data_IF_607541620454
#
_entry.id   IF_607541620454
#
_cell.length_a   1.000
_cell.length_b   1.000
_cell.length_c   1.000
_cell.angle_alpha   90.00
_cell.angle_beta   90.00
_cell.angle_gamma   90.00
#
_symmetry.space_group_name_H-M   'P 1'
#
loop_
_entity.id
_entity.type
_entity.pdbx_description
1 polymer ?
#
# COMPACT_ATOMS: atom_id res chain seq x y z
N UNK A 1 -13.02 35.36 92.30
CA UNK A 1 -13.26 34.82 90.82
C UNK A 1 -12.52 34.23 90.18
N UNK A 2 -12.63 32.48 90.11
CA UNK A 2 -13.97 31.65 89.81
C UNK A 2 -13.71 30.21 89.97
N UNK A 3 -14.08 29.57 90.48
CA UNK A 3 -13.85 28.20 90.98
C UNK A 3 -15.38 27.45 91.27
N UNK A 4 -15.77 26.29 90.36
CA UNK A 4 -15.94 25.07 90.92
C UNK A 4 -17.34 24.76 91.68
N UNK A 5 -18.12 23.83 91.45
CA UNK A 5 -18.15 22.73 90.43
C UNK A 5 -19.88 22.46 90.52
N UNK A 6 -20.37 20.94 89.30
CA UNK A 6 -20.29 20.11 89.71
C UNK A 6 -21.20 18.98 88.51
N UNK A 7 -21.18 18.47 88.36
CA UNK A 7 -21.54 16.73 88.07
C UNK A 7 -23.17 16.78 88.20
N UNK A 8 -23.79 15.78 87.84
CA UNK A 8 -24.53 14.43 87.99
C UNK A 8 -25.45 14.63 86.53
N UNK A 9 -25.06 13.42 85.78
CA UNK A 9 -25.43 12.01 86.02
C UNK A 9 -26.84 11.77 86.09
N UNK A 10 -26.86 11.05 84.50
CA UNK A 10 -27.85 9.49 85.35
C UNK A 10 -29.65 9.76 84.43
N UNK A 11 -29.66 8.79 83.65
CA UNK A 11 -30.53 8.36 83.39
C UNK A 11 -31.51 7.86 83.23
N UNK A 12 -33.07 8.16 82.50
CA UNK A 12 -33.25 6.34 81.77
C UNK A 12 -33.99 6.84 80.76
N UNK A 13 -33.25 6.08 79.43
CA UNK A 13 -34.34 4.22 78.83
C UNK A 13 -34.99 4.53 77.89
N UNK A 14 -34.52 4.39 76.72
CA UNK A 14 -34.99 3.37 75.47
C UNK A 14 -36.36 3.65 74.81
N UNK A 15 -36.24 4.19 73.87
CA UNK A 15 -36.91 3.93 72.82
C UNK A 15 -35.81 3.14 71.66
N UNK A 16 -35.96 1.86 70.99
CA UNK A 16 -35.23 1.30 70.05
C UNK A 16 -35.19 1.80 68.66
N UNK A 17 -34.56 2.56 67.86
CA UNK A 17 -34.74 2.51 66.09
C UNK A 17 -33.31 2.18 66.14
N UNK A 18 -32.84 0.66 65.46
CA UNK A 18 -31.93 0.06 64.89
C UNK A 18 -31.64 0.60 63.50
N UNK A 19 -30.30 1.29 62.92
CA UNK A 19 -30.02 1.69 61.57
C UNK A 19 -28.70 1.26 61.74
N UNK A 20 -28.05 0.56 61.51
CA UNK A 20 -27.45 -0.10 61.61
C UNK A 20 -26.21 0.79 60.60
N UNK A 21 -25.70 1.64 60.30
CA UNK A 21 -24.72 2.61 59.45
C UNK A 21 -23.22 1.36 59.85
N UNK A 22 -22.98 1.25 59.01
CA UNK A 22 -21.81 -0.18 58.36
C UNK A 22 -20.69 1.70 57.94
N UNK A 23 -19.81 1.56 58.40
CA UNK A 23 -18.73 3.13 57.88
C UNK A 23 -18.37 1.85 56.82
N UNK A 24 -18.57 2.12 55.37
CA UNK A 24 -17.63 1.55 54.39
C UNK A 24 -16.63 2.67 54.03
N UNK A 25 -14.97 2.24 55.29
CA UNK A 25 -14.28 2.90 54.43
C UNK A 25 -13.59 2.23 52.86
N UNK A 26 -13.74 3.17 51.84
CA UNK A 26 -13.29 3.31 50.46
C UNK A 26 -12.06 2.61 50.88
N UNK A 27 -11.96 1.42 50.60
CA UNK A 27 -10.66 0.67 50.05
C UNK A 27 -10.74 0.96 48.56
N UNK A 28 -10.06 2.15 48.26
CA UNK A 28 -9.62 2.39 46.69
C UNK A 28 -8.45 0.87 46.92
N UNK A 29 -8.38 0.23 45.88
CA UNK A 29 -7.59 -0.78 46.02
C UNK A 29 -5.95 0.13 45.54
N UNK A 30 -4.94 -0.09 46.32
CA UNK A 30 -3.69 0.09 46.16
C UNK A 30 -3.54 0.09 44.48
N UNK A 31 -2.90 0.86 43.23
CA UNK A 31 -2.22 0.32 42.42
C UNK A 31 -1.56 -0.84 42.91
N UNK A 32 -1.70 -1.94 42.28
CA UNK A 32 -0.62 -2.98 42.38
C UNK A 32 0.87 -2.49 42.19
N UNK A 33 1.73 -2.90 42.95
CA UNK A 33 3.17 -2.56 42.70
C UNK A 33 3.50 -2.99 40.97
N UNK A 34 3.69 -2.51 40.25
CA UNK A 34 4.27 -3.15 39.14
C UNK A 34 5.18 -4.54 39.53
N UNK A 35 5.07 -5.66 38.62
CA UNK A 35 5.90 -7.23 39.04
C UNK A 35 7.14 -6.83 38.62
N UNK A 36 7.62 -7.76 39.65
CA UNK A 36 8.89 -7.29 39.96
C UNK A 36 9.35 -9.11 40.43
N UNK A 37 9.94 -9.60 40.07
CA UNK A 37 9.69 -11.47 39.41
C UNK A 37 11.14 -11.40 40.61
N UNK A 38 11.87 -11.05 40.20
CA UNK A 38 13.14 -11.35 41.13
C UNK A 38 13.65 -10.44 42.47
N UNK A 39 12.63 -9.54 42.60
CA UNK A 39 12.84 -9.14 44.08
C UNK A 39 13.41 -7.48 44.38
N UNK A 40 14.12 -7.31 43.32
CA UNK A 40 15.55 -6.53 43.38
C UNK A 40 14.63 -5.14 43.71
N UNK A 41 13.75 -4.78 42.69
CA UNK A 41 13.29 -3.86 43.10
C UNK A 41 13.05 -2.88 41.80
N UNK A 42 13.44 -3.45 40.72
CA UNK A 42 13.39 -3.13 38.97
C UNK A 42 12.30 -3.79 39.23
N UNK A 43 11.35 -2.68 38.49
CA UNK A 43 10.15 -3.50 37.62
C UNK A 43 10.30 -4.07 36.48
N UNK A 44 9.75 -5.42 36.60
CA UNK A 44 9.43 -6.55 34.85
C UNK A 44 9.95 -5.85 33.26
N UNK A 45 8.49 -4.80 33.44
CA UNK A 45 9.15 -4.15 32.28
C UNK A 45 10.14 -3.47 31.97
N UNK A 46 10.73 -3.45 32.36
CA UNK A 46 12.23 -2.32 32.32
C UNK A 46 13.34 -3.16 32.96
N UNK A 47 12.91 -4.08 33.50
CA UNK A 47 14.11 -5.24 34.20
C UNK A 47 15.08 -6.20 32.82
N UNK A 48 16.75 -5.51 32.67
CA UNK A 48 17.10 -6.30 31.91
C UNK A 48 17.55 -7.67 32.14
N UNK A 49 17.52 -8.10 33.05
CA UNK A 49 17.32 -10.05 33.75
C UNK A 49 16.26 -9.87 34.92
N UNK A 50 14.94 -10.18 34.39
CA UNK A 50 13.54 -10.38 34.72
C UNK A 50 14.13 -11.13 35.95
N UNK A 51 14.37 -12.54 35.51
CA UNK A 51 14.38 -13.30 36.78
C UNK A 51 15.99 -13.16 37.68
N UNK A 52 16.85 -12.64 37.60
CA UNK A 52 18.07 -12.32 37.89
C UNK A 52 18.89 -13.82 37.30
N UNK A 53 18.67 -14.70 36.88
CA UNK A 53 19.41 -15.62 36.37
C UNK A 53 21.23 -15.19 36.25
N UNK A 54 21.12 -13.88 35.39
CA UNK A 54 22.58 -13.13 34.86
C UNK A 54 22.63 -13.91 33.41
N UNK A 55 21.60 -13.73 32.69
CA UNK A 55 21.16 -14.17 31.52
C UNK A 55 20.60 -12.61 31.17
N UNK A 56 20.93 -12.08 30.26
CA UNK A 56 20.44 -10.43 29.92
C UNK A 56 18.95 -11.22 29.07
N UNK A 57 17.79 -10.25 29.03
CA UNK A 57 16.76 -11.03 28.15
C UNK A 57 16.89 -11.30 26.98
N UNK A 58 17.29 -10.22 26.21
CA UNK A 58 17.90 -10.18 24.80
C UNK A 58 18.60 -11.60 24.45
N UNK A 59 19.02 -12.64 25.36
CA UNK A 59 19.70 -13.52 25.37
C UNK A 59 19.08 -14.83 26.04
N UNK A 60 18.22 -14.78 27.16
CA UNK A 60 17.38 -16.30 27.29
C UNK A 60 16.24 -16.39 27.54
N UNK A 61 16.34 -17.81 26.49
CA UNK A 61 14.88 -18.34 26.33
C UNK A 61 13.99 -18.80 27.30
N UNK A 62 13.92 -18.35 28.24
CA UNK A 62 13.20 -18.29 29.07
C UNK A 62 12.87 -17.13 30.49
N UNK A 63 13.02 -15.83 30.02
CA UNK A 63 13.19 -14.91 30.37
C UNK A 63 12.36 -14.38 31.75
N UNK A 64 11.40 -15.04 32.16
CA UNK A 64 10.74 -15.01 33.33
C UNK A 64 11.16 -15.99 34.28
N UNK A 65 11.94 -17.21 33.37
CA UNK A 65 12.02 -18.78 34.48
C UNK A 65 13.70 -18.91 34.73
N UNK A 66 14.01 -18.78 35.69
CA UNK A 66 15.52 -19.23 35.55
C UNK A 66 15.82 -19.20 37.21
N UNK A 67 17.31 -19.56 37.46
CA UNK A 67 18.24 -19.64 39.14
C UNK A 67 18.60 -18.68 39.07
N UNK A 68 17.55 -17.56 39.80
CA UNK A 68 18.62 -16.20 40.23
C UNK A 68 19.86 -16.36 40.93
N UNK A 69 21.18 -15.96 40.02
CA UNK A 69 22.15 -15.43 40.14
C UNK A 69 22.48 -15.25 41.72
N UNK A 70 21.47 -13.75 41.82
CA UNK A 70 21.57 -12.27 42.79
C UNK A 70 20.52 -12.40 43.61
N UNK A 71 20.13 -11.48 44.18
CA UNK A 71 18.90 -10.70 44.69
C UNK A 71 18.20 -11.26 46.06
N UNK A 72 17.05 -11.14 45.89
CA UNK A 72 17.04 -11.85 47.20
C UNK A 72 16.16 -13.15 47.17
N UNK A 73 16.25 -13.76 46.11
CA UNK A 73 16.34 -14.95 45.96
C UNK A 73 17.21 -16.20 45.39
N UNK A 74 18.01 -15.24 45.43
CA UNK A 74 19.18 -16.23 45.11
C UNK A 74 19.57 -17.68 45.33
N UNK A 75 19.49 -18.29 44.03
CA UNK A 75 19.73 -19.74 44.15
C UNK A 75 18.31 -20.51 44.10
N UNK A 76 17.08 -20.03 44.23
CA UNK A 76 15.92 -20.27 44.03
C UNK A 76 15.57 -20.12 42.44
N UNK A 77 14.85 -21.49 42.15
CA UNK A 77 14.31 -20.91 40.80
C UNK A 77 12.81 -19.83 40.94
N UNK A 78 12.17 -19.43 40.11
CA UNK A 78 11.11 -18.00 40.06
C UNK A 78 11.24 -18.33 38.32
N UNK A 79 10.17 -17.50 38.09
CA UNK A 79 8.82 -17.84 37.00
C UNK A 79 8.61 -19.12 36.83
N UNK A 80 7.86 -19.44 35.30
CA UNK A 80 6.75 -20.04 35.77
C UNK A 80 7.11 -21.41 35.00
N UNK A 81 8.16 -21.60 34.32
CA UNK A 81 9.14 -23.19 33.90
C UNK A 81 8.36 -23.39 32.12
N UNK A 82 7.79 -22.58 31.60
CA UNK A 82 7.88 -22.31 30.29
C UNK A 82 8.81 -21.60 29.81
N UNK A 83 9.02 -21.72 28.42
CA UNK A 83 10.39 -21.72 27.47
C UNK A 83 9.61 -20.89 26.80
N UNK A 84 10.17 -19.50 26.10
CA UNK A 84 9.34 -18.44 25.23
C UNK A 84 8.88 -18.95 24.13
N UNK A 85 9.62 -19.97 23.16
CA UNK A 85 9.16 -20.76 22.07
C UNK A 85 7.91 -21.38 22.05
N UNK A 86 7.34 -21.32 23.83
CA UNK A 86 6.28 -22.61 24.17
C UNK A 86 4.58 -21.88 23.56
N UNK A 87 3.93 -22.15 22.75
CA UNK A 87 2.61 -21.43 22.69
C UNK A 87 1.33 -21.85 24.02
N UNK A 88 2.03 -22.23 25.20
CA UNK A 88 1.66 -21.61 26.06
C UNK A 88 2.13 -20.62 27.37
N UNK A 89 3.31 -20.20 26.53
CA UNK A 89 3.76 -18.95 27.78
C UNK A 89 2.83 -17.36 26.76
N UNK A 90 2.03 -16.48 27.67
CA UNK A 90 0.93 -15.77 27.31
C UNK A 90 1.62 -14.09 27.95
N UNK A 91 2.85 -14.18 28.44
CA UNK A 91 3.75 -12.94 29.20
C UNK A 91 4.95 -13.46 29.28
N UNK A 92 5.49 -13.05 28.46
CA UNK A 92 7.16 -13.65 28.22
C UNK A 92 8.08 -12.96 29.36
N UNK A 93 8.58 -11.56 29.49
CA UNK A 93 8.90 -10.88 30.74
C UNK A 93 7.83 -10.90 32.13
N UNK A 94 6.64 -11.21 32.16
CA UNK A 94 5.73 -10.87 33.27
C UNK A 94 5.67 -10.12 33.77
N UNK A 95 5.79 -8.75 33.17
CA UNK A 95 5.25 -7.70 33.35
C UNK A 95 3.83 -7.24 33.84
N UNK A 96 2.78 -8.57 33.20
CA UNK A 96 1.49 -8.65 33.25
C UNK A 96 0.60 -7.64 32.15
N UNK A 97 1.03 -7.52 31.29
CA UNK A 97 0.59 -7.15 29.76
C UNK A 97 0.98 -8.69 28.90
N UNK A 98 0.23 -9.03 28.08
CA UNK A 98 0.32 -10.23 27.92
C UNK A 98 0.99 -10.16 26.07
N UNK A 99 1.88 -11.15 25.88
CA UNK A 99 2.65 -10.61 24.00
C UNK A 99 1.38 -10.30 23.24
N UNK A 100 0.04 -10.79 23.14
CA UNK A 100 -1.35 -10.12 22.95
C UNK A 100 -1.70 -9.11 23.06
N UNK A 101 -1.13 -8.44 23.35
CA UNK A 101 -1.80 -7.11 24.08
C UNK A 101 -1.47 -5.93 23.36
N UNK A 102 -1.98 -5.24 22.55
CA UNK A 102 -2.28 -3.88 22.12
C UNK A 102 -1.58 -2.79 22.86
N UNK A 103 -1.05 -3.05 24.06
CA UNK A 103 -0.35 -1.65 25.16
C UNK A 103 0.80 -2.69 25.46
N UNK A 104 1.22 -3.79 25.09
CA UNK A 104 2.50 -4.12 25.13
C UNK A 104 3.51 -4.07 23.98
N UNK A 105 4.52 -3.62 24.09
CA UNK A 105 5.58 -2.93 22.66
C UNK A 105 7.32 -3.34 23.39
N UNK A 106 7.51 -4.04 24.06
CA UNK A 106 8.63 -4.69 24.08
C UNK A 106 8.58 -6.36 25.24
N UNK A 107 8.56 -7.27 24.25
CA UNK A 107 7.62 -8.45 24.16
C UNK A 107 8.69 -9.23 25.29
N UNK A 108 9.71 -8.85 25.19
CA UNK A 108 11.41 -9.83 25.44
C UNK A 108 11.43 -8.61 26.24
N UNK A 109 11.47 -7.65 26.69
CA UNK A 109 11.72 -6.73 27.69
C UNK A 109 13.14 -6.28 27.98
N UNK A 110 13.79 -6.63 26.41
CA UNK A 110 15.26 -5.91 26.46
C UNK A 110 15.69 -4.33 27.15
N UNK A 111 14.39 -4.07 26.40
CA UNK A 111 14.40 -2.71 26.43
C UNK A 111 14.78 -1.95 24.90
N UNK A 112 14.69 -2.75 24.09
CA UNK A 112 14.16 -2.50 22.68
C UNK A 112 12.36 -2.14 22.55
N UNK A 113 11.78 -1.77 21.31
CA UNK A 113 10.58 -1.81 21.01
C UNK A 113 10.55 -2.97 20.18
N UNK A 114 9.46 -3.17 19.83
CA UNK A 114 9.01 -4.63 18.77
C UNK A 114 9.49 -4.01 17.25
N UNK A 115 8.85 -2.63 17.21
CA UNK A 115 8.61 -2.01 16.11
C UNK A 115 10.34 -1.20 15.69
N UNK A 116 11.00 -1.66 16.38
CA UNK A 116 12.57 -0.76 16.71
C UNK A 116 13.54 -1.76 15.15
N UNK A 117 14.18 -1.08 14.19
CA UNK A 117 14.60 -1.41 13.33
C UNK A 117 16.14 -2.45 13.94
N UNK A 118 16.31 -2.60 15.36
CA UNK A 118 17.70 -3.15 16.14
C UNK A 118 17.31 -4.05 16.69
N UNK A 119 15.72 -4.78 17.06
CA UNK A 119 15.27 -5.56 17.96
C UNK A 119 15.42 -6.75 16.16
N UNK A 120 15.91 -7.73 16.31
CA UNK A 120 15.79 -8.89 15.25
C UNK A 120 15.45 -10.39 15.88
N UNK A 121 14.55 -10.47 17.51
CA UNK A 121 14.31 -11.41 17.95
C UNK A 121 13.37 -11.02 18.89
N UNK A 122 11.75 -11.03 18.93
CA UNK A 122 11.05 -10.36 19.51
C UNK A 122 10.48 -10.74 20.65
N UNK A 123 10.41 -12.09 20.33
CA UNK A 123 10.19 -13.36 21.49
C UNK A 123 10.56 -13.63 22.31
N UNK A 124 12.68 -13.14 22.01
CA UNK A 124 13.66 -13.71 22.64
C UNK A 124 14.29 -15.12 22.47
N UNK A 125 13.79 -15.97 21.97
CA UNK A 125 13.89 -17.40 21.74
C UNK A 125 14.89 -17.86 20.81
N UNK A 126 15.93 -16.75 20.91
CA UNK A 126 16.85 -16.54 20.26
C UNK A 126 17.02 -17.33 18.80
N UNK A 127 16.08 -17.21 18.25
CA UNK A 127 15.66 -17.11 16.91
C UNK A 127 15.82 -15.90 16.19
N UNK A 128 15.52 -15.83 15.12
CA UNK A 128 15.25 -14.27 14.38
C UNK A 128 14.40 -14.23 13.52
N UNK A 129 13.57 -12.75 13.92
CA UNK A 129 12.47 -12.62 12.75
C UNK A 129 12.59 -13.10 11.09
N UNK A 130 13.85 -12.55 11.04
CA UNK A 130 14.12 -12.43 9.73
C UNK A 130 14.73 -14.55 8.85
N UNK A 131 14.48 -14.86 9.77
CA UNK A 131 14.80 -16.55 10.23
C UNK A 131 13.29 -17.34 9.23
N UNK A 132 12.90 -17.94 8.35
CA UNK A 132 11.96 -18.49 7.79
C UNK A 132 11.97 -20.21 8.61
N UNK A 133 12.58 -20.44 9.71
CA UNK A 133 12.05 -21.06 10.68
C UNK A 133 11.82 -20.36 12.08
N UNK A 134 11.54 -19.39 12.28
CA UNK A 134 10.53 -19.05 13.45
C UNK A 134 9.43 -18.82 12.48
N UNK A 135 8.28 -18.94 13.04
CA UNK A 135 6.64 -19.21 12.67
C UNK A 135 5.90 -18.67 13.82
N UNK A 136 6.45 -17.73 14.60
CA UNK A 136 5.69 -17.15 15.89
C UNK A 136 6.60 -16.39 16.92
N UNK A 137 6.25 -14.90 15.58
CA UNK A 137 7.40 -13.87 16.05
C UNK A 137 7.30 -12.95 17.02
N UNK A 138 6.01 -12.83 17.51
CA UNK A 138 5.35 -12.32 19.00
C UNK A 138 5.60 -13.36 20.23
N UNK A 139 5.80 -14.88 19.84
CA UNK A 139 5.29 -15.50 20.56
C UNK A 139 4.31 -15.90 21.46
N UNK A 140 2.74 -14.70 20.91
CA UNK A 140 1.80 -15.35 21.51
C UNK A 140 1.00 -16.53 21.46
N UNK A 141 1.57 -17.71 20.51
CA UNK A 141 1.59 -18.88 20.21
C UNK A 141 0.30 -18.85 19.11
N UNK A 142 0.07 -18.50 18.63
CA UNK A 142 -0.85 -18.34 17.19
C UNK A 142 0.46 -18.53 15.87
N UNK A 143 0.62 -19.50 15.22
CA UNK A 143 1.49 -19.44 13.92
C UNK A 143 1.69 -18.22 12.96
N UNK A 144 2.31 -17.78 12.79
CA UNK A 144 2.07 -16.44 11.59
C UNK A 144 1.54 -16.51 10.44
N UNK A 145 1.40 -17.54 9.98
CA UNK A 145 0.80 -17.96 8.68
C UNK A 145 -0.91 -18.60 9.05
N UNK A 146 -1.36 -18.03 10.48
CA UNK A 146 -2.65 -18.49 10.87
C UNK A 146 -3.91 -17.07 10.72
N UNK A 147 -5.17 -17.33 9.83
CA UNK A 147 -6.42 -16.71 10.06
C UNK A 147 -6.61 -16.32 11.48
N UNK A 148 -6.23 -16.48 12.25
CA UNK A 148 -6.73 -15.60 14.00
C UNK A 148 -5.33 -14.78 14.30
N UNK A 149 -4.39 -14.80 13.34
CA UNK A 149 -3.36 -14.11 13.44
C UNK A 149 -3.72 -12.41 12.76
N UNK A 150 -3.43 -11.23 13.43
CA UNK A 150 -3.97 -10.33 13.20
C UNK A 150 -2.35 -8.69 13.12
N UNK A 151 -1.65 -9.40 14.12
CA UNK A 151 -0.53 -8.35 14.43
C UNK A 151 1.16 -9.01 14.49
N UNK A 152 1.24 -9.76 13.06
CA UNK A 152 2.80 -10.78 13.51
C UNK A 152 4.04 -10.71 14.58
N UNK A 153 4.12 -9.03 14.52
CA UNK A 153 5.40 -8.73 15.37
C UNK A 153 4.65 -8.06 16.71
N UNK A 154 3.59 -7.99 17.11
CA UNK A 154 2.48 -7.49 17.95
C UNK A 154 3.55 -6.11 18.90
N UNK A 155 3.71 -5.36 18.20
CA UNK A 155 4.06 -3.75 18.11
C UNK A 155 2.49 -3.50 18.40
N UNK A 156 1.32 -3.78 18.35
CA UNK A 156 0.26 -3.50 18.78
C UNK A 156 -0.32 -2.58 17.51
N UNK A 157 -0.16 -2.48 16.14
CA UNK A 157 -0.97 -2.11 14.76
C UNK A 157 -0.99 -3.59 14.25
N UNK A 158 -2.58 -3.25 13.89
CA UNK A 158 -3.30 -5.12 13.07
C UNK A 158 -1.90 -4.78 11.84
N UNK A 159 -2.07 -5.99 11.15
CA UNK A 159 -1.19 -6.13 10.26
C UNK A 159 -1.92 -5.09 8.68
N UNK A 160 -3.14 -4.93 8.70
CA UNK A 160 -3.94 -4.37 8.19
C UNK A 160 -3.96 -3.16 7.97
N UNK A 161 -3.12 -2.17 9.07
CA UNK A 161 -3.65 -0.62 9.50
C UNK A 161 -2.72 -0.25 8.20
N UNK A 162 -3.00 0.87 7.48
CA UNK A 162 -2.28 1.44 6.49
C UNK A 162 -0.91 2.14 7.26
N UNK A 163 -0.94 2.64 8.33
CA UNK A 163 0.49 2.90 9.53
C UNK A 163 1.57 1.93 9.71
N UNK A 164 1.69 1.06 9.72
CA UNK A 164 2.46 -0.38 9.60
C UNK A 164 2.79 -0.33 7.87
N UNK A 165 4.26 -0.72 8.16
CA UNK A 165 5.02 -0.67 7.47
C UNK A 165 6.16 -1.78 7.06
N UNK A 166 5.86 -2.68 8.05
CA UNK A 166 7.28 -3.88 8.06
C UNK A 166 6.50 -4.99 9.36
N UNK A 167 5.34 -5.80 8.53
CA UNK A 167 4.68 -6.33 9.34
C UNK A 167 4.81 -7.98 9.97
N UNK A 168 6.35 -8.23 9.55
CA UNK A 168 7.13 -9.19 10.18
C UNK A 168 8.29 -8.72 11.29
N UNK A 169 8.11 -7.44 11.51
CA UNK A 169 9.30 -6.31 12.45
C UNK A 169 10.78 -6.74 12.02
N UNK A 170 11.12 -7.85 11.00
CA UNK A 170 12.26 -7.59 10.76
C UNK A 170 13.75 -6.68 10.69
N UNK A 171 12.62 -5.48 10.18
CA UNK A 171 13.62 -4.25 10.09
C UNK A 171 13.86 -3.95 8.46
N UNK A 172 12.84 -4.63 7.88
CA UNK A 172 12.41 -4.43 6.60
C UNK A 172 11.19 -4.13 5.92
N UNK A 173 10.81 -2.72 5.57
CA UNK A 173 9.98 -2.50 5.15
C UNK A 173 9.32 -3.41 3.83
N UNK A 174 7.45 -3.69 4.33
CA UNK A 174 6.95 -4.68 3.62
C UNK A 174 6.93 -4.48 1.86
N UNK A 175 7.39 -3.40 1.33
CA UNK A 175 7.46 -3.01 -0.45
C UNK A 175 9.16 -3.12 -0.74
N UNK A 176 9.36 -3.73 -0.06
CA UNK A 176 11.03 -4.25 -0.53
C UNK A 176 11.26 -5.46 0.29
N UNK A 177 10.50 -6.10 0.99
CA UNK A 177 10.64 -7.38 1.88
C UNK A 177 10.46 -8.63 0.38
N UNK A 178 11.22 -9.86 0.88
CA UNK A 178 11.18 -10.87 0.06
C UNK A 178 10.13 -12.01 1.02
N UNK A 179 9.73 -11.84 1.73
CA UNK A 179 9.32 -12.73 2.67
C UNK A 179 8.44 -12.00 3.87
N UNK A 180 7.31 -10.86 3.29
CA UNK A 180 6.88 -10.14 3.91
C UNK A 180 5.80 -10.45 5.44
N UNK A 181 5.43 -11.42 4.95
CA UNK A 181 4.55 -12.11 6.84
C UNK A 181 5.55 -13.05 7.77
N UNK A 182 6.80 -13.40 7.47
CA UNK A 182 7.62 -14.12 7.54
C UNK A 182 7.46 -15.16 8.23
N UNK A 183 6.39 -15.67 7.62
CA UNK A 183 5.98 -17.39 7.61
C UNK A 183 7.42 -18.31 6.80
N UNK A 184 8.31 -17.60 6.34
CA UNK A 184 9.27 -18.17 5.52
C UNK A 184 8.90 -18.98 4.10
N UNK A 185 8.42 -18.53 3.81
CA UNK A 185 7.55 -18.60 2.20
C UNK A 185 7.63 -17.44 1.64
N UNK A 186 9.06 -16.80 0.57
CA UNK A 186 8.85 -16.13 0.01
C UNK A 186 7.90 -15.65 -0.93
N UNK A 187 7.37 -14.25 -1.17
CA UNK A 187 5.89 -13.66 -1.50
C UNK A 187 6.41 -14.28 -3.04
N UNK A 188 7.18 -14.96 -3.35
CA UNK A 188 7.64 -15.17 -4.87
C UNK A 188 7.26 -16.47 -4.90
N UNK A 189 7.17 -17.60 -3.97
CA UNK A 189 6.78 -18.74 -4.15
C UNK A 189 5.17 -19.32 -4.10
N UNK A 190 5.16 -19.88 -5.47
CA UNK A 190 3.90 -20.47 -5.87
C UNK A 190 2.59 -21.03 -4.75
N UNK A 191 3.13 -21.24 -4.05
CA UNK A 191 2.27 -21.84 -2.81
C UNK A 191 1.82 -21.03 -1.67
N UNK A 192 2.92 -19.93 -1.59
CA UNK A 192 2.17 -18.21 -0.84
C UNK A 192 0.86 -17.77 -1.31
N UNK A 193 -0.02 -17.89 -1.17
CA UNK A 193 -1.39 -17.55 -1.09
C UNK A 193 -1.55 -16.41 -0.35
N UNK A 194 -1.02 -15.67 0.56
CA UNK A 194 -1.63 -14.71 1.27
C UNK A 194 -0.48 -14.16 1.93
N UNK A 195 0.24 -12.37 1.55
CA UNK A 195 1.58 -12.27 1.33
C UNK A 195 1.97 -11.03 2.66
N UNK A 196 0.92 -10.26 3.26
CA UNK A 196 0.99 -9.81 3.82
C UNK A 196 0.12 -10.58 5.08
N UNK A 197 -0.46 -12.40 5.54
CA UNK A 197 -0.23 -12.63 7.11
C UNK A 197 -1.84 -11.72 7.45
N UNK A 198 -3.06 -11.16 6.94
CA UNK A 198 -4.04 -10.59 7.33
C UNK A 198 -5.06 -11.43 7.18
N UNK A 199 -4.76 -13.17 7.03
CA UNK A 199 -5.77 -14.19 7.08
C UNK A 199 -6.47 -13.51 5.82
N UNK A 200 -6.35 -13.36 4.67
CA UNK A 200 -7.06 -13.13 3.43
C UNK A 200 -5.76 -13.18 2.51
N UNK A 201 -6.27 -14.27 1.32
CA UNK A 201 -5.80 -14.51 0.70
C UNK A 201 -5.68 -13.63 -0.71
N UNK A 202 -4.69 -13.32 -1.27
CA UNK A 202 -4.09 -12.21 -2.65
C UNK A 202 -5.36 -12.58 -3.82
N UNK A 203 -6.62 -13.68 -3.06
CA UNK A 203 -6.83 -13.87 -4.93
C UNK A 203 -8.44 -13.86 -4.13
N UNK A 204 -8.91 -13.21 -3.00
CA UNK A 204 -9.88 -12.73 -2.15
C UNK A 204 -10.60 -11.51 -2.69
N UNK A 205 -11.31 -11.29 -3.38
CA UNK A 205 -12.19 -9.97 -3.73
C UNK A 205 -12.35 -9.45 -2.80
N UNK A 206 -12.62 -9.26 -1.26
CA UNK A 206 -12.53 -8.21 -0.17
C UNK A 206 -11.28 -7.86 -0.38
N UNK A 207 -9.99 -8.59 -0.68
CA UNK A 207 -8.47 -7.80 -0.16
C UNK A 207 -8.31 -7.11 -1.57
N UNK A 208 -7.41 -6.07 -0.92
CA UNK A 208 -7.12 -4.56 -1.74
C UNK A 208 -5.67 -4.31 -1.72
N UNK A 209 -4.96 -4.65 -0.92
CA UNK A 209 -3.50 -4.63 -0.93
C UNK A 209 -2.48 -5.89 -0.25
N UNK A 210 -2.44 -6.72 -1.22
CA UNK A 210 -1.80 -8.30 -1.13
C UNK A 210 -0.80 -8.01 -0.43
N UNK A 211 0.82 -7.17 -0.33
CA UNK A 211 1.78 -7.32 0.29
C UNK A 211 2.13 -6.19 1.37
N UNK A 212 0.78 -5.68 1.65
CA UNK A 212 0.82 -4.63 2.75
C UNK A 212 0.95 -3.27 3.08
N UNK A 213 1.98 -3.10 1.93
CA UNK A 213 3.05 -1.93 1.85
C UNK A 213 2.07 -0.31 2.14
N UNK A 214 0.68 -0.50 2.65
CA UNK A 214 0.15 0.26 1.95
C UNK A 214 -0.60 1.03 0.74
N UNK A 215 -0.27 0.29 -0.42
CA UNK A 215 -0.74 0.83 -2.08
C UNK A 215 -1.62 -0.17 -2.23
N UNK A 216 -2.43 0.14 -1.96
CA UNK A 216 -3.73 -0.76 -2.80
C UNK A 216 -3.41 -1.73 -4.07
N UNK A 217 -3.69 -2.86 -4.59
CA UNK A 217 -3.17 -3.29 -5.71
C UNK A 217 -3.51 -3.26 -7.16
N UNK A 218 -4.57 -2.08 -6.74
CA UNK A 218 -4.94 -1.30 -8.17
C UNK A 218 -4.30 -0.38 -8.44
N UNK A 219 -3.04 0.23 -7.52
CA UNK A 219 -2.00 1.31 -7.74
C UNK A 219 -1.15 0.94 -7.50
N UNK A 220 -0.56 -0.44 -7.22
CA UNK A 220 0.75 -1.70 -7.16
C UNK A 220 1.13 -1.49 -8.63
N UNK A 221 1.73 -1.56 -9.05
CA UNK A 221 2.44 -2.44 -10.20
C UNK A 221 3.27 -3.59 -10.06
N UNK A 222 3.46 -4.40 -8.65
CA UNK A 222 3.93 -5.47 -8.50
C UNK A 222 2.77 -6.22 -7.08
N UNK A 223 1.81 -6.32 -6.96
CA UNK A 223 1.06 -6.30 -5.93
C UNK A 223 1.56 -7.46 -4.67
N UNK A 224 1.67 -8.53 -5.17
CA UNK A 224 3.00 -9.28 -4.08
C UNK A 224 4.32 -8.82 -3.80
N UNK A 225 4.69 -7.73 -3.99
CA UNK A 225 6.44 -7.92 -4.11
C UNK A 225 7.13 -8.45 -4.58
N UNK A 226 7.10 -9.85 -5.12
CA UNK A 226 7.54 -10.90 -5.63
C UNK A 226 8.93 -9.84 -6.36
N UNK A 227 8.91 -9.18 -6.88
CA UNK A 227 9.52 -8.37 -7.90
C UNK A 227 9.66 -8.78 -9.36
N UNK A 228 8.44 -9.33 -9.55
CA UNK A 228 7.68 -9.49 -11.02
C UNK A 228 6.24 -8.13 -11.53
N UNK A 229 6.99 -7.05 -11.62
CA UNK A 229 5.69 -6.37 -11.96
C UNK A 229 4.80 -6.98 -13.02
N UNK A 230 3.31 -6.77 -12.23
CA UNK A 230 1.89 -7.68 -12.94
C UNK A 230 1.62 -7.90 -13.87
N UNK A 231 2.05 -6.63 -15.03
CA UNK A 231 1.79 -6.80 -16.20
C UNK A 231 2.87 -7.74 -17.02
N UNK A 232 3.64 -8.61 -16.10
CA UNK A 232 4.83 -9.55 -16.80
C UNK A 232 3.96 -10.83 -15.87
N UNK A 233 3.28 -10.53 -15.02
CA UNK A 233 2.59 -12.03 -14.27
C UNK A 233 1.77 -12.39 -14.99
N UNK A 234 1.46 -13.68 -15.73
CA UNK A 234 0.74 -15.23 -15.86
C UNK A 234 -0.43 -15.07 -14.97
N UNK A 235 -0.46 -15.17 -13.69
CA UNK A 235 -1.64 -15.08 -12.50
C UNK A 235 -2.24 -14.37 -12.09
N UNK A 236 -1.76 -13.11 -12.44
CA UNK A 236 -2.40 -11.63 -11.78
C UNK A 236 -4.12 -11.30 -11.44
N UNK A 237 -4.21 -11.22 -10.62
CA UNK A 237 -6.05 -10.93 -10.48
C UNK A 237 -6.40 -9.63 -11.24
N UNK A 238 -6.60 -9.83 -12.04
CA UNK A 238 -6.88 -8.55 -13.14
C UNK A 238 -7.98 -7.99 -12.12
N UNK A 239 -7.75 -6.27 -12.04
CA UNK A 239 -8.61 -5.56 -11.29
C UNK A 239 -9.95 -4.95 -12.31
N UNK A 240 -10.79 -3.95 -11.55
CA UNK A 240 -11.77 -3.81 -12.47
C UNK A 240 -11.37 -2.90 -13.79
N UNK A 241 -10.58 -1.85 -13.40
CA UNK A 241 -10.03 -1.23 -14.05
C UNK A 241 -8.77 -1.15 -15.45
N UNK A 242 -8.42 -2.46 -15.24
CA UNK A 242 -7.73 -3.18 -16.15
C UNK A 242 -8.41 -3.51 -17.49
N UNK A 243 -7.03 -3.73 -18.56
CA UNK A 243 -8.09 -3.93 -19.45
C UNK A 243 -6.65 -5.00 -20.62
N UNK A 244 -6.95 -6.34 -21.03
CA UNK A 244 -6.29 -6.92 -21.40
C UNK A 244 -7.52 -6.81 -22.71
N UNK A 245 -7.08 -6.34 -24.06
CA UNK A 245 -7.66 -6.89 -25.14
C UNK A 245 -6.27 -8.29 -26.08
N UNK A 246 -6.87 -8.35 -27.05
CA UNK A 246 -6.38 -9.40 -28.00
C UNK A 246 -7.38 -8.83 -29.56
N UNK A 247 -6.03 -8.77 -30.52
CA UNK A 247 -6.86 -8.55 -31.97
C UNK A 247 -6.11 -9.49 -32.59
N UNK A 248 -7.07 -10.32 -33.31
CA UNK A 248 -6.29 -10.84 -34.65
C UNK A 248 -6.78 -10.10 -35.87
N UNK A 249 -5.18 -10.06 -36.31
CA UNK A 249 -5.33 -9.14 -37.71
C UNK A 249 -5.80 -9.45 -38.84
N UNK A 250 -6.36 -8.60 -39.22
CA UNK A 250 -7.06 -8.99 -40.98
C UNK A 250 -5.89 -9.34 -42.05
N UNK A 251 -5.63 -10.64 -42.38
CA UNK A 251 -5.10 -11.02 -43.34
C UNK A 251 -5.24 -10.42 -44.82
N UNK A 252 -4.66 -9.18 -45.41
CA UNK A 252 -4.70 -8.64 -46.61
C UNK A 252 -3.70 -9.59 -48.13
N UNK A 253 -4.25 -8.72 -49.38
CA UNK A 253 -3.79 -10.20 -50.48
C UNK A 253 -2.12 -10.01 -50.53
N UNK A 254 -1.58 -9.10 -50.17
CA UNK A 254 0.32 -9.33 -50.12
C UNK A 254 0.76 -10.45 -49.00
N UNK A 255 -0.15 -10.93 -47.87
CA UNK A 255 0.69 -11.84 -46.91
C UNK A 255 0.51 -13.18 -47.44
N UNK A 256 0.88 -14.27 -47.90
CA UNK A 256 0.58 -15.88 -48.17
C UNK A 256 -0.54 -16.25 -47.29
N UNK A 257 -0.35 -17.62 -48.05
CA UNK A 257 -1.81 -18.63 -47.43
C UNK A 257 -1.04 -19.21 -46.01
N UNK A 258 -1.91 -19.04 -45.04
CA UNK A 258 -1.32 -19.58 -43.89
C UNK A 258 -1.16 -18.65 -42.81
N UNK A 259 -0.24 -16.98 -43.78
CA UNK A 259 0.20 -16.10 -42.32
C UNK A 259 -0.73 -15.80 -41.58
N UNK A 260 0.01 -15.58 -39.64
CA UNK A 260 -1.14 -14.87 -39.27
C UNK A 260 -0.46 -13.71 -38.12
N UNK A 261 -1.21 -12.79 -37.99
CA UNK A 261 -0.67 -11.51 -36.73
C UNK A 261 -2.01 -11.69 -35.85
N UNK A 262 -1.50 -11.07 -35.02
CA UNK A 262 -1.62 -10.75 -33.53
C UNK A 262 -1.71 -9.36 -32.79
N UNK A 263 -2.16 -8.55 -32.04
CA UNK A 263 -1.64 -7.65 -31.55
C UNK A 263 -2.49 -7.58 -30.03
N UNK A 264 -2.05 -7.79 -28.63
CA UNK A 264 -1.93 -7.97 -27.23
C UNK A 264 -1.96 -6.52 -26.62
N UNK A 265 -2.75 -6.13 -25.95
CA UNK A 265 -2.64 -4.95 -25.46
C UNK A 265 -2.95 -5.09 -24.22
N UNK A 266 -2.45 -4.84 -22.83
CA UNK A 266 -2.77 -5.02 -21.85
C UNK A 266 -2.59 -3.69 -21.28
N UNK A 267 -2.81 -3.29 -19.95
CA UNK A 267 -2.97 -2.20 -19.09
C UNK A 267 -3.79 -2.43 -18.29
N UNK A 268 -2.43 -1.92 -17.06
CA UNK A 268 -3.15 -1.89 -15.47
C UNK A 268 -3.99 -0.59 -15.34
N UNK A 269 -4.50 -0.49 -14.06
CA UNK A 269 -4.64 0.75 -13.54
C UNK A 269 -3.95 1.95 -13.23
N UNK A 270 -2.25 1.40 -12.20
CA UNK A 270 -1.56 2.19 -12.32
C UNK A 270 -1.33 3.68 -13.62
N UNK A 271 -1.29 2.70 -14.60
CA UNK A 271 -1.23 3.15 -16.04
C UNK A 271 0.40 2.35 -16.69
N UNK A 272 0.58 1.36 -16.08
CA UNK A 272 1.59 0.60 -17.21
C UNK A 272 1.22 -0.13 -17.98
N UNK A 273 1.74 -0.16 -19.21
CA UNK A 273 1.31 -0.56 -20.43
C UNK A 273 2.09 -1.78 -21.30
N UNK A 274 1.64 -2.64 -21.51
CA UNK A 274 2.23 -3.44 -22.68
C UNK A 274 1.43 -3.41 -23.87
N UNK A 275 2.14 -3.49 -25.12
CA UNK A 275 1.50 -3.88 -25.93
C UNK A 275 2.27 -4.69 -27.54
N UNK A 276 2.11 -5.66 -27.65
CA UNK A 276 2.92 -6.60 -28.40
C UNK A 276 2.24 -6.99 -29.79
N UNK A 277 2.96 -7.15 -30.81
CA UNK A 277 2.32 -7.83 -32.22
C UNK A 277 3.40 -8.65 -32.53
N UNK A 278 2.85 -10.12 -33.11
CA UNK A 278 3.21 -11.07 -33.18
C UNK A 278 2.66 -11.32 -34.46
N UNK A 279 3.96 -12.07 -35.07
CA UNK A 279 3.19 -12.10 -36.83
C UNK A 279 4.14 -13.66 -37.12
N UNK A 280 3.31 -14.65 -37.89
CA UNK A 280 4.02 -16.14 -37.89
C UNK A 280 3.66 -15.89 -39.95
N UNK A 281 4.54 -17.28 -40.25
CA UNK A 281 4.11 -17.77 -41.31
C UNK A 281 4.74 -16.56 -42.99
N UNK A 282 5.26 -15.32 -42.38
CA UNK A 282 5.58 -14.24 -43.11
C UNK A 282 7.33 -14.77 -43.33
N UNK A 283 7.62 -14.06 -45.24
CA UNK A 283 8.55 -14.06 -45.58
C UNK A 283 9.54 -13.42 -44.70
N UNK A 284 10.85 -14.12 -44.02
CA UNK A 284 12.25 -13.44 -43.51
C UNK A 284 12.13 -12.04 -44.09
N UNK A 285 12.42 -11.15 -42.77
CA UNK A 285 12.75 -9.47 -43.37
C UNK A 285 12.41 -8.53 -42.25
N UNK A 286 12.27 -7.59 -42.71
CA UNK A 286 11.65 -6.42 -41.54
C UNK A 286 10.68 -5.91 -42.38
N UNK A 287 9.39 -5.80 -41.34
CA UNK A 287 8.03 -5.39 -41.72
C UNK A 287 7.78 -4.04 -40.62
N UNK A 288 7.40 -3.29 -41.16
CA UNK A 288 7.11 -1.92 -40.50
C UNK A 288 6.14 -2.06 -40.21
N UNK A 289 5.68 -1.92 -38.57
CA UNK A 289 4.58 -1.65 -38.01
C UNK A 289 3.90 -0.26 -37.43
N UNK A 290 2.56 0.06 -38.33
CA UNK A 290 1.77 1.15 -37.71
C UNK A 290 0.96 1.03 -36.60
N UNK A 291 1.11 2.36 -36.28
CA UNK A 291 -0.67 2.03 -35.21
C UNK A 291 -0.69 3.71 -34.85
N UNK A 292 -2.73 4.36 -35.53
CA UNK A 292 -3.29 5.52 -35.77
C UNK A 292 -2.64 6.09 -36.74
N UNK A 293 -1.68 5.14 -37.71
CA UNK A 293 -1.11 5.64 -38.86
C UNK A 293 0.39 6.45 -38.98
N UNK A 294 0.63 6.34 -37.56
CA UNK A 294 2.68 6.73 -37.94
C UNK A 294 3.24 5.13 -37.58
N UNK A 295 4.31 5.27 -37.78
CA UNK A 295 5.56 3.83 -37.88
C UNK A 295 5.94 4.54 -36.40
N UNK A 296 5.92 2.50 -36.05
CA UNK A 296 6.13 3.04 -34.49
C UNK A 296 7.05 1.45 -34.25
N UNK A 297 7.43 1.06 -35.57
CA UNK A 297 9.23 0.16 -35.23
C UNK A 297 9.12 -0.68 -36.40
N UNK A 298 9.98 -1.65 -36.65
CA UNK A 298 9.90 -2.58 -37.25
C UNK A 298 9.73 -4.01 -36.72
N UNK A 299 8.96 -5.21 -37.14
CA UNK A 299 9.16 -5.93 -36.72
C UNK A 299 10.33 -7.20 -37.36
N UNK A 300 11.18 -7.70 -36.87
CA UNK A 300 11.83 -8.56 -37.59
C UNK A 300 11.80 -9.91 -38.01
N UNK A 301 11.60 -10.62 -39.21
CA UNK A 301 11.24 -11.93 -38.88
C UNK A 301 12.16 -12.57 -39.14
N UNK A 302 12.71 -14.22 -38.84
CA UNK A 302 13.59 -15.00 -38.36
C UNK A 302 13.00 -15.86 -39.95
N UNK A 303 13.87 -16.98 -40.12
CA UNK A 303 14.11 -17.44 -41.58
C UNK A 303 12.75 -19.04 -41.46
N UNK A 304 12.02 -18.71 -40.25
CA UNK A 304 11.14 -19.93 -39.64
C UNK A 304 9.59 -18.63 -40.15
N UNK A 305 9.77 -17.19 -40.04
CA UNK A 305 8.49 -16.75 -40.46
C UNK A 305 7.70 -15.99 -39.55
N UNK A 306 8.17 -16.08 -37.69
CA UNK A 306 8.08 -15.86 -37.00
C UNK A 306 9.18 -14.46 -36.60
N UNK A 307 8.30 -13.61 -35.94
CA UNK A 307 9.03 -12.71 -35.34
C UNK A 307 7.56 -11.59 -34.46
N UNK A 308 8.05 -11.00 -33.57
CA UNK A 308 7.37 -9.93 -32.60
C UNK A 308 8.11 -8.81 -32.36
N UNK A 309 7.03 -7.99 -32.06
CA UNK A 309 7.68 -6.27 -31.42
C UNK A 309 7.03 -6.32 -29.96
N UNK A 310 7.38 -5.75 -29.26
CA UNK A 310 7.01 -5.85 -27.78
C UNK A 310 7.29 -4.09 -27.71
N UNK A 311 6.18 -3.36 -27.15
CA UNK A 311 6.41 -2.00 -26.52
C UNK A 311 5.62 -1.75 -24.84
N UNK A 312 6.52 -1.26 -24.08
CA UNK A 312 6.15 -1.27 -22.75
C UNK A 312 5.78 0.37 -21.96
N UNK A 313 5.51 0.74 -21.32
CA UNK A 313 5.56 1.82 -20.60
C UNK A 313 6.89 2.24 -19.58
N UNK A 314 7.34 0.80 -19.24
CA UNK A 314 8.72 1.01 -18.57
C UNK A 314 9.44 -0.24 -19.14
N UNK A 315 9.82 0.19 -20.37
CA UNK A 315 10.88 -0.89 -21.11
C UNK A 315 11.90 -1.51 -20.26
N UNK A 316 11.68 -2.96 -20.25
CA UNK A 316 12.90 -4.12 -20.01
C UNK A 316 13.39 -4.80 -21.44
N UNK A 317 14.34 -5.43 -21.25
CA UNK A 317 15.19 -6.02 -22.40
C UNK A 317 14.92 -5.02 -23.68
N UNK A 318 14.12 -6.40 -24.52
CA UNK A 318 14.51 -5.96 -26.01
C UNK A 318 12.75 -4.97 -26.40
N UNK A 319 12.05 -4.70 -25.10
CA UNK A 319 11.22 -3.75 -24.98
C UNK A 319 11.48 -2.39 -25.33
N UNK A 320 10.71 -1.76 -26.42
CA UNK A 320 10.68 -0.57 -26.83
C UNK A 320 9.69 0.56 -25.78
N UNK A 321 9.76 1.90 -25.43
CA UNK A 321 9.00 2.70 -25.02
C UNK A 321 7.79 2.69 -25.43
N UNK A 322 6.52 2.60 -24.97
CA UNK A 322 4.89 2.83 -25.27
C UNK A 322 4.39 4.39 -25.54
N UNK A 323 5.22 4.95 -26.18
CA UNK A 323 4.78 6.32 -26.03
C UNK A 323 3.44 7.07 -27.07
N UNK A 324 3.11 5.88 -27.08
CA UNK A 324 1.57 6.30 -28.25
C UNK A 324 0.03 5.64 -27.88
N UNK A 325 -0.90 6.07 -28.11
CA UNK A 325 -1.97 5.43 -27.81
C UNK A 325 -2.60 4.39 -28.70
N UNK A 326 -3.30 3.19 -28.40
CA UNK A 326 -2.91 2.13 -29.07
C UNK A 326 -4.20 1.44 -28.87
N UNK A 327 -5.53 1.88 -28.08
CA UNK A 327 -6.90 1.83 -27.85
C UNK A 327 -7.39 2.45 -28.92
N UNK A 328 -8.68 1.93 -29.70
CA UNK A 328 -8.92 2.17 -30.66
C UNK A 328 -8.33 2.69 -32.39
N UNK A 329 -6.83 2.53 -32.27
CA UNK A 329 -5.80 3.12 -33.24
C UNK A 329 -6.07 1.91 -34.19
N UNK A 330 -5.65 2.22 -35.63
CA UNK A 330 -5.40 1.50 -36.61
C UNK A 330 -4.37 0.48 -36.46
N UNK A 331 -3.58 -0.34 -36.99
CA UNK A 331 -2.72 -1.34 -36.58
C UNK A 331 -2.32 -2.01 -38.06
N UNK A 332 -0.89 -1.85 -38.39
CA UNK A 332 -0.72 -1.97 -40.07
C UNK A 332 0.38 -2.87 -40.01
N UNK A 333 0.95 -3.83 -40.14
CA UNK A 333 1.75 -4.87 -40.55
C UNK A 333 2.38 -4.12 -42.15
N UNK A 334 3.62 -3.66 -42.91
CA UNK A 334 3.71 -3.03 -43.77
C UNK A 334 5.32 -3.39 -44.49
N UNK A 335 5.43 -3.48 -45.73
CA UNK A 335 7.20 -4.05 -46.52
C UNK A 335 6.77 -3.58 -47.37
N UNK A 336 7.52 -3.06 -47.80
CA UNK A 336 8.19 -1.99 -49.14
C UNK A 336 6.85 -1.23 -49.97
N UNK A 337 5.96 -0.64 -48.64
CA UNK A 337 4.67 0.08 -49.40
C UNK A 337 3.62 -0.32 -49.55
N UNK A 338 3.79 -2.12 -49.01
CA UNK A 338 2.61 -2.82 -49.41
C UNK A 338 2.09 -3.64 -47.90
N UNK A 339 0.34 -3.56 -47.79
CA UNK A 339 0.39 -3.87 -46.76
C UNK A 339 -0.20 -5.34 -46.66
N UNK A 340 0.59 -5.87 -45.33
CA UNK A 340 0.22 -7.48 -45.27
C UNK A 340 -1.00 -7.76 -43.96
N UNK A 341 -0.89 -7.16 -43.19
CA UNK A 341 -2.27 -7.06 -42.12
C UNK A 341 -2.70 -6.05 -41.86
N UNK A 342 -3.89 -5.71 -41.33
CA UNK A 342 -4.35 -4.40 -40.80
C UNK A 342 -6.16 -5.06 -39.55
N UNK A 343 -5.45 -3.96 -38.97
CA UNK A 343 -7.32 -4.11 -38.10
C UNK A 343 -7.04 -2.65 -37.07
N UNK A 344 -8.30 -2.76 -36.17
CA UNK A 344 -8.38 -1.49 -35.78
C UNK A 344 -8.12 -2.41 -34.20
N UNK A 345 -7.39 -1.83 -33.05
CA UNK A 345 -7.40 -2.15 -31.47
C UNK A 345 -8.63 -1.77 -31.36
N UNK A 346 -8.98 -3.27 -30.03
CA UNK A 346 -10.35 -2.78 -29.47
C UNK A 346 -10.53 -1.21 -28.71
N UNK A 347 -11.23 -0.85 -28.41
CA UNK A 347 -10.99 0.16 -27.18
C UNK A 347 -11.05 -0.41 -25.83
N UNK A 348 -10.19 -0.18 -24.93
CA UNK A 348 -10.32 -0.35 -23.73
C UNK A 348 -11.08 0.43 -22.39
N UNK A 349 -11.41 0.14 -21.33
CA UNK A 349 -11.98 1.75 -20.63
C UNK A 349 -11.22 2.87 -20.82
N UNK A 350 -11.55 3.76 -20.64
CA UNK A 350 -10.51 5.08 -20.78
C UNK A 350 -9.46 5.12 -19.72
N UNK A 351 -7.94 4.33 -19.70
CA UNK A 351 -7.06 5.16 -18.73
C UNK A 351 -6.43 6.04 -19.02
N UNK A 352 -5.63 6.80 -18.16
CA UNK A 352 -5.78 7.83 -17.96
C UNK A 352 -4.54 8.68 -18.44
N UNK A 353 -3.31 7.32 -18.34
CA UNK A 353 -2.21 7.39 -17.97
C UNK A 353 -0.87 7.15 -19.03
N UNK A 354 -0.50 7.95 -19.96
CA UNK A 354 0.58 6.95 -20.74
C UNK A 354 2.13 7.55 -20.78
N UNK A 355 2.87 6.73 -20.49
CA UNK A 355 3.79 7.76 -19.74
C UNK A 355 5.19 8.94 -20.40
N UNK A 356 5.73 9.10 -19.65
CA UNK A 356 7.16 9.79 -19.71
C UNK A 356 7.33 10.98 -18.70
N UNK A 357 8.39 11.33 -18.32
CA UNK A 357 8.32 12.55 -16.78
C UNK A 357 8.51 13.47 -17.35
N UNK A 358 7.99 14.46 -16.33
CA UNK A 358 8.01 16.24 -16.54
C UNK A 358 6.83 17.08 -16.44
N UNK A 359 7.16 18.32 -16.63
CA UNK A 359 5.77 19.07 -16.29
C UNK A 359 6.01 19.50 -17.94
N UNK A 360 4.31 20.30 -18.18
CA UNK A 360 3.81 20.66 -19.04
C UNK A 360 2.85 21.12 -18.84
N UNK A 361 2.79 22.47 -19.32
CA UNK A 361 1.39 23.89 -19.38
C UNK A 361 1.71 24.39 -20.46
N UNK A 362 -0.37 23.89 -20.48
CA UNK A 362 -1.01 25.07 -21.46
C UNK A 362 -1.73 25.86 -21.51
N UNK A 363 -1.82 27.33 -21.87
CA UNK A 363 -2.54 28.43 -21.86
C UNK A 363 -4.00 28.41 -22.84
N UNK A 364 -4.90 27.94 -21.91
CA UNK A 364 -6.18 27.88 -22.82
C UNK A 364 -6.56 28.82 -23.03
N UNK A 365 -7.47 28.59 -24.58
CA UNK A 365 -7.82 29.49 -25.44
C UNK A 365 -8.85 30.49 -24.95
N UNK A 366 -8.91 31.57 -24.41
CA UNK A 366 -10.44 32.88 -24.44
C UNK A 366 -11.40 32.42 -25.39
N UNK A 367 -12.50 32.05 -24.83
CA UNK A 367 -13.75 32.35 -25.38
C UNK A 367 -14.26 33.20 -25.57
N UNK A 368 -15.36 33.65 -26.51
CA UNK A 368 -16.01 35.06 -26.77
C UNK A 368 -16.57 35.81 -25.14
N UNK A 369 -16.87 34.71 -24.59
CA UNK A 369 -17.55 34.90 -23.29
C UNK A 369 -16.46 34.73 -21.93
N UNK A 370 -15.68 35.08 -22.39
CA UNK A 370 -14.53 34.83 -21.25
C UNK A 370 -14.28 36.38 -20.46
N UNK A 371 -14.26 36.29 -19.42
CA UNK A 371 -14.07 37.56 -18.72
C UNK A 371 -12.90 38.47 -19.22
N UNK A 372 -12.81 40.07 -19.18
CA UNK A 372 -12.26 40.44 -19.81
C UNK A 372 -10.67 40.34 -18.91
N UNK A 373 -9.25 39.99 -19.44
CA UNK A 373 -7.97 39.99 -18.74
C UNK A 373 -8.14 38.39 -18.00
N UNK A 374 -9.29 37.84 -17.80
CA UNK A 374 -9.21 36.27 -17.40
C UNK A 374 -8.30 35.81 -18.14
N UNK A 375 -7.52 34.71 -17.34
CA UNK A 375 -6.39 34.05 -17.95
C UNK A 375 -6.67 32.25 -17.17
N UNK A 376 -6.61 31.63 -17.81
CA UNK A 376 -6.86 30.35 -17.79
C UNK A 376 -5.65 29.09 -17.78
N UNK A 377 -4.67 27.92 -16.89
CA UNK A 377 -3.89 27.37 -17.37
C UNK A 377 -4.29 26.62 -16.75
N UNK A 378 -3.86 25.45 -17.92
CA UNK A 378 -3.33 24.03 -17.49
C UNK A 378 -2.12 23.54 -17.60
N UNK A 379 -1.71 22.79 -16.02
CA UNK A 379 -0.58 22.01 -16.16
C UNK A 379 -0.41 20.47 -15.83
N UNK A 380 0.21 19.49 -16.33
CA UNK A 380 0.34 18.35 -16.17
C UNK A 380 1.61 18.49 -15.98
N UNK A 381 1.92 17.59 -14.83
CA UNK A 381 2.69 16.65 -14.16
C UNK A 381 2.75 15.42 -14.29
N UNK A 382 3.59 14.94 -15.11
CA UNK A 382 4.08 13.60 -15.76
C UNK A 382 4.90 12.77 -14.47
N UNK A 383 5.41 11.29 -14.18
CA UNK A 383 6.36 11.01 -13.84
C UNK A 383 6.26 9.36 -14.64
N UNK A 384 6.83 8.24 -14.02
CA UNK A 384 7.30 7.40 -15.41
C UNK A 384 6.42 6.94 -16.12
N UNK A 385 5.13 6.64 -15.22
CA UNK A 385 4.02 5.75 -16.35
C UNK A 385 3.16 6.61 -16.05
N UNK A 386 3.13 7.89 -16.18
CA UNK A 386 2.02 9.06 -17.15
C UNK A 386 1.67 9.67 -16.22
N UNK A 387 0.53 10.85 -16.47
CA UNK A 387 0.62 11.78 -15.45
C UNK A 387 -0.04 11.88 -14.35
N UNK A 388 1.18 12.08 -13.12
CA UNK A 388 0.69 12.56 -11.54
C UNK A 388 -0.27 12.99 -10.89
N UNK A 389 -0.05 14.10 -11.78
CA UNK A 389 -1.04 15.68 -11.26
C UNK A 389 -1.32 16.27 -12.60
N UNK A 390 -2.78 16.49 -12.65
CA UNK A 390 -3.28 17.84 -13.31
C UNK A 390 -3.63 19.18 -12.43
N UNK A 391 -3.21 20.22 -12.79
CA UNK A 391 -3.27 21.69 -12.21
C UNK A 391 -4.10 22.34 -12.88
N UNK A 392 -5.34 22.85 -12.74
CA UNK A 392 -6.05 24.20 -13.76
C UNK A 392 -5.92 25.37 -12.31
N UNK A 393 -5.68 26.53 -13.07
CA UNK A 393 -5.33 27.84 -12.26
C UNK A 393 -6.43 28.85 -13.57
N UNK A 394 -6.92 29.55 -12.86
CA UNK A 394 -7.90 30.48 -13.15
C UNK A 394 -7.31 31.63 -12.46
N UNK A 395 -7.03 32.94 -13.15
CA UNK A 395 -6.57 34.39 -12.84
C UNK A 395 -7.17 35.32 -13.59
N UNK A 396 -7.33 36.37 -12.48
CA UNK A 396 -8.83 37.37 -12.94
C UNK A 396 -9.77 37.23 -13.39
N UNK A 397 -10.49 36.04 -12.55
CA UNK A 397 -11.63 35.66 -12.69
C UNK A 397 -12.63 36.48 -11.99
N UNK A 398 -13.85 36.33 -11.95
CA UNK A 398 -15.16 37.06 -10.58
C UNK A 398 -15.07 36.02 -10.19
N UNK A 399 -15.39 36.08 -8.59
CA UNK A 399 -15.99 35.76 -7.70
C UNK A 399 -17.12 35.00 -7.77
N UNK A 400 -17.04 33.10 -7.83
CA UNK A 400 -18.00 32.09 -8.53
C UNK A 400 -17.99 30.77 -8.78
N UNK A 401 -17.99 30.00 -9.15
CA UNK A 401 -18.01 28.80 -9.71
C UNK A 401 -18.08 28.10 -11.20
N UNK A 402 -16.87 27.73 -11.60
CA UNK A 402 -16.72 27.32 -12.40
C UNK A 402 -16.61 25.89 -12.89
N UNK A 403 -17.19 25.41 -13.88
CA UNK A 403 -16.87 23.53 -14.63
C UNK A 403 -15.68 23.48 -15.19
N UNK A 404 -15.18 23.13 -14.67
CA UNK A 404 -13.82 22.06 -15.46
C UNK A 404 -14.67 20.45 -16.05
N UNK A 405 -14.39 20.95 -17.70
CA UNK A 405 -14.68 19.32 -18.44
C UNK A 405 -13.42 19.00 -19.01
N UNK A 406 -13.48 17.48 -18.88
CA UNK A 406 -12.62 16.65 -19.71
C UNK A 406 -13.32 15.94 -20.90
N UNK A 407 -13.50 15.99 -21.94
CA UNK A 407 -13.60 15.33 -23.14
C UNK A 407 -14.92 14.85 -22.63
N UNK A 408 -15.44 16.75 -22.40
CA UNK A 408 -17.22 16.89 -22.14
C UNK A 408 -17.79 16.57 -21.17
N UNK A 409 -17.34 15.58 -20.25
CA UNK A 409 -17.01 15.04 -18.79
C UNK A 409 -16.56 16.14 -17.61
N UNK A 410 -18.13 15.96 -16.87
CA UNK A 410 -17.34 17.00 -15.60
C UNK A 410 -16.86 16.32 -14.87
N UNK A 411 -15.18 17.18 -14.47
CA UNK A 411 -14.57 16.58 -13.68
C UNK A 411 -14.24 17.31 -12.11
N UNK A 412 -14.64 18.98 -12.06
CA UNK A 412 -14.67 19.42 -11.13
C UNK A 412 -15.37 20.44 -11.30
N UNK A 413 -15.51 21.19 -9.89
CA UNK A 413 -15.58 22.82 -10.08
C UNK A 413 -14.60 23.89 -9.00
N UNK A 414 -14.13 24.57 -9.98
CA UNK A 414 -12.85 25.75 -9.51
C UNK A 414 -13.47 26.75 -9.01
N UNK A 415 -13.89 26.83 -7.62
CA UNK A 415 -14.42 28.27 -6.94
C UNK A 415 -13.18 29.19 -6.62
N UNK A 416 -13.64 30.26 -6.75
CA UNK A 416 -13.30 31.56 -7.18
C UNK A 416 -14.03 32.51 -5.95
N UNK A 417 -13.09 32.63 -4.60
CA UNK A 417 -13.82 33.82 -3.86
C UNK A 417 -12.73 35.09 -3.71
N UNK A 418 -11.92 35.16 -4.72
CA UNK A 418 -10.90 36.18 -4.91
C UNK A 418 -10.91 36.77 -5.92
N UNK A 419 -9.66 36.93 -7.23
CA UNK A 419 -9.74 36.93 -7.92
C UNK A 419 -8.94 35.43 -8.80
N UNK A 420 -8.86 34.60 -8.23
CA UNK A 420 -7.80 33.38 -8.69
C UNK A 420 -8.62 32.38 -8.36
N UNK A 421 -8.33 30.84 -8.70
CA UNK A 421 -9.02 29.61 -8.23
C UNK A 421 -7.89 28.70 -8.82
N UNK A 422 -7.80 27.50 -7.79
CA UNK A 422 -7.17 26.52 -9.03
C UNK A 422 -7.56 25.30 -7.90
N UNK A 423 -7.95 24.42 -8.88
CA UNK A 423 -7.97 22.91 -8.93
C UNK A 423 -7.51 21.56 -9.42
N UNK A 424 -6.85 21.09 -8.31
CA UNK A 424 -5.87 20.42 -8.97
C UNK A 424 -6.47 18.98 -8.38
N UNK A 425 -5.78 17.52 -9.45
CA UNK A 425 -5.88 16.35 -9.14
C UNK A 425 -4.74 15.55 -9.44
N UNK A 426 -4.69 14.18 -8.66
CA UNK A 426 -3.37 13.72 -8.53
C UNK A 426 -3.72 11.88 -8.14
N UNK A 427 -2.91 11.04 -8.42
CA UNK A 427 -2.84 9.67 -8.75
C UNK A 427 -3.40 9.63 -6.80
N UNK A 428 -2.72 10.02 -6.28
CA UNK A 428 -2.40 9.77 -4.74
C UNK A 428 -2.84 11.37 -4.08
N UNK A 429 -4.45 11.45 -4.23
CA UNK A 429 -4.79 12.73 -3.53
C UNK A 429 -4.48 13.33 -1.99
N UNK A 430 -4.03 14.18 -1.91
CA UNK A 430 -4.08 14.58 -0.58
C UNK A 430 -4.95 15.93 0.12
N UNK A 431 -5.69 15.58 1.10
CA UNK A 431 -6.62 16.94 1.81
C UNK A 431 -7.69 17.32 0.55
N UNK A 432 -6.95 18.79 -0.40
CA UNK A 432 -8.59 18.98 -0.88
C UNK A 432 -8.41 18.43 -2.39
N UNK A 433 -7.47 17.93 -2.51
CA UNK A 433 -7.23 17.46 -4.33
C UNK A 433 -8.36 16.43 -4.80
N UNK A 434 -8.37 16.41 -6.00
CA UNK A 434 -9.36 15.07 -6.47
C UNK A 434 -8.36 14.00 -7.18
N UNK A 435 -9.26 13.22 -7.03
CA UNK A 435 -8.34 11.93 -7.97
C UNK A 435 -8.11 12.02 -9.30
N UNK A 436 -6.97 11.67 -9.81
CA UNK A 436 -6.89 11.67 -10.94
C UNK A 436 -7.21 10.86 -11.95
N UNK A 437 -8.65 10.48 -11.84
CA UNK A 437 -9.10 8.80 -12.14
C UNK A 437 -9.55 9.26 -14.00
N UNK A 438 -9.11 9.90 -14.47
CA UNK A 438 -9.86 10.48 -15.97
C UNK A 438 -8.63 10.33 -17.39
N UNK A 439 -8.77 10.40 -18.35
CA UNK A 439 -7.55 10.48 -19.20
C UNK A 439 -7.25 12.14 -19.32
N UNK A 440 -5.92 12.59 -19.32
CA UNK A 440 -5.77 14.07 -19.95
C UNK A 440 -4.30 14.36 -20.75
N UNK A 441 -3.96 12.64 -21.31
CA UNK A 441 -3.15 13.02 -22.26
C UNK A 441 -3.76 13.40 -23.78
N UNK A 442 -3.35 14.76 -23.99
CA UNK A 442 -4.13 14.92 -25.54
C UNK A 442 -5.36 15.11 -25.56
N UNK A 443 -6.34 15.30 -24.33
CA UNK A 443 -8.02 15.21 -24.45
C UNK A 443 -8.51 16.46 -24.59
N UNK A 444 -9.28 17.08 -24.52
CA UNK A 444 -9.81 18.51 -24.82
C UNK A 444 -10.07 18.80 -23.08
N UNK A 445 -10.47 20.08 -22.85
CA UNK A 445 -10.60 20.71 -21.85
C UNK A 445 -11.20 21.74 -21.87
N UNK A 446 -12.00 22.38 -20.85
CA UNK A 446 -12.99 23.33 -20.98
C UNK A 446 -13.40 23.88 -19.94
N UNK A 447 -13.60 25.16 -19.85
CA UNK A 447 -14.00 25.59 -18.50
C UNK A 447 -15.01 26.30 -18.88
N UNK A 448 -16.29 26.41 -18.33
CA UNK A 448 -17.79 26.88 -18.19
C UNK A 448 -18.47 27.47 -16.98
N UNK A 449 -19.46 28.39 -17.78
CA UNK A 449 -19.98 28.67 -16.02
C UNK A 449 -21.66 28.42 -16.90
N UNK A 450 -22.32 27.73 -15.99
CA UNK A 450 -23.40 26.93 -16.46
C UNK A 450 -23.09 25.89 -18.13
N UNK A 451 -23.53 26.56 -19.13
CA UNK A 451 -23.73 25.72 -20.61
C UNK A 451 -23.02 27.09 -21.03
N UNK A 452 -22.43 28.24 -20.49
CA UNK A 452 -21.52 28.95 -21.66
C UNK A 452 -20.05 28.29 -21.13
N UNK A 453 -19.05 28.45 -22.79
CA UNK A 453 -18.11 27.57 -22.67
C UNK A 453 -17.02 29.29 -22.53
N UNK A 454 -16.04 29.49 -21.34
CA UNK A 454 -15.36 30.26 -21.12
C UNK A 454 -14.19 30.26 -21.63
N UNK A 455 -13.33 29.13 -21.67
CA UNK A 455 -12.06 28.82 -22.27
C UNK A 455 -12.33 27.04 -22.50
N UNK A 456 -11.52 26.99 -23.23
CA UNK A 456 -10.79 25.75 -24.10
C UNK A 456 -9.71 25.59 -24.61
N UNK A 457 -8.94 24.24 -24.20
CA UNK A 457 -7.61 23.83 -25.13
C UNK A 457 -7.77 22.14 -24.83
N UNK A 458 -6.69 22.09 -25.48
CA UNK A 458 -6.01 20.29 -25.61
C UNK A 458 -5.14 20.57 -24.21
N UNK A 459 -5.15 19.10 -23.48
CA UNK A 459 -4.03 18.95 -22.74
C UNK A 459 -2.62 18.45 -23.20
N UNK A 460 -1.70 18.86 -23.10
CA UNK A 460 -0.23 18.73 -23.18
C UNK A 460 -0.19 16.71 -23.46
N UNK A 461 0.32 16.51 -24.32
CA UNK A 461 1.40 14.75 -24.25
C UNK A 461 2.59 15.11 -23.74
N UNK A 462 3.20 13.94 -22.80
CA UNK A 462 4.51 13.89 -22.45
C UNK A 462 5.43 14.77 -22.87
N UNK A 463 6.33 15.11 -22.54
CA UNK A 463 7.64 15.52 -23.23
C UNK A 463 8.30 14.39 -23.73
N UNK A 464 8.56 15.13 -25.65
CA UNK A 464 9.94 14.32 -26.12
C UNK A 464 10.99 14.12 -25.66
N UNK A 465 11.75 13.32 -25.91
CA UNK A 465 12.92 13.01 -25.41
C UNK A 465 13.98 14.38 -25.53
#
# INVERSE_FOLDING_TARGET
MKLIPSTLNSRWVHALVALAMLGWSLHLPAAGSAPDLDGDGIPNIVDPDVDNDGIPNALDRNIDGGIAKTGPYAGQYIGDHVENENPAEDDIDDDGLADDSLAESDIDGDGRLDDSDLEDDIDGDNRKDDSGAERDIDGDGKDDDSDDEDDIDGDGRDDDDPEEQDIDGDGRLDGSDDDTDGDGRKNADADEDDTDGDGRRNDDAEEHDDDGDGTEDRYDDDDDNDGVDDIEEPGHAGDEDEAEVELKLTRLAAAPGGSEAKAKFRRLATGTARFKVEVDDLPAGNYELFVGGMPRGQIVLSEDGGGDRVFKTTPSGDAVLLDFEVAGQPVVIRRDGQDYFSGIMPTVPDSTKIGGSGSRAVELAAAGAAPAGAEAKAELEFGGNGPVKLQVELEDFPAGDYKLLVTDVLRGTITIGGDSGVLTFKINPGGSDLPLDFSTVGQSIIISEGSTVLFSGVLPTPPAP
#
